data_IF_647935728953
#
_entry.id   IF_647935728953
#
_cell.length_a   1.000
_cell.length_b   1.000
_cell.length_c   1.000
_cell.angle_alpha   90.00
_cell.angle_beta   90.00
_cell.angle_gamma   90.00
#
_symmetry.space_group_name_H-M   'P 1'
#
loop_
_entity.id
_entity.type
_entity.pdbx_description
1 polymer ?
#
# COMPACT_ATOMS: atom_id res chain seq x y z
N UNK A 1 0.35 8.63 26.90
CA UNK A 1 1.47 9.40 26.59
C UNK A 1 2.87 8.83 25.39
N UNK A 2 3.29 7.72 26.00
CA UNK A 2 4.22 7.13 25.24
C UNK A 2 3.85 6.57 23.51
N UNK A 3 2.43 5.84 23.65
CA UNK A 3 2.06 5.72 21.87
C UNK A 3 1.54 6.80 21.35
N UNK A 4 1.08 7.71 21.68
CA UNK A 4 1.23 9.37 20.83
C UNK A 4 2.22 10.18 20.22
N UNK A 5 3.24 9.59 21.24
CA UNK A 5 4.67 10.50 20.55
C UNK A 5 5.45 9.61 19.46
N UNK A 6 4.97 8.15 20.03
CA UNK A 6 5.47 7.55 18.83
C UNK A 6 5.07 7.26 17.84
N UNK A 7 3.34 7.38 17.64
CA UNK A 7 2.79 7.69 16.30
C UNK A 7 3.24 9.11 15.41
N UNK A 8 3.38 10.30 16.32
CA UNK A 8 3.79 11.64 16.13
C UNK A 8 4.95 11.38 15.36
N UNK A 9 5.64 10.56 15.61
CA UNK A 9 7.11 10.29 15.02
C UNK A 9 7.40 9.42 13.77
N UNK A 10 6.17 8.84 13.64
CA UNK A 10 5.78 7.93 12.59
C UNK A 10 5.50 9.13 11.39
N UNK A 11 4.24 10.03 11.80
CA UNK A 11 3.72 10.69 11.22
C UNK A 11 4.67 11.67 10.51
N UNK A 12 5.84 12.45 11.47
CA UNK A 12 6.97 13.54 10.44
C UNK A 12 8.05 12.92 9.68
N UNK A 13 8.34 11.10 10.21
CA UNK A 13 8.75 10.73 9.11
C UNK A 13 8.18 10.68 7.83
N UNK A 14 6.59 10.17 7.77
CA UNK A 14 5.83 10.27 6.52
C UNK A 14 5.76 11.43 6.12
N UNK A 15 5.63 12.72 6.72
CA UNK A 15 5.71 13.84 5.40
C UNK A 15 6.66 14.20 5.28
N UNK A 16 8.09 13.87 6.12
CA UNK A 16 9.07 14.28 5.37
C UNK A 16 9.54 13.57 4.14
N UNK A 17 8.86 12.06 4.03
CA UNK A 17 9.11 11.08 2.85
C UNK A 17 8.48 11.55 1.70
N UNK A 18 7.49 12.26 1.81
CA UNK A 18 5.89 12.40 1.13
C UNK A 18 6.27 14.07 0.21
N UNK A 19 6.58 14.69 1.32
CA UNK A 19 6.58 16.39 1.24
C UNK A 19 7.96 17.03 0.56
N UNK A 20 9.20 16.18 0.85
CA UNK A 20 10.60 16.71 0.87
C UNK A 20 10.58 16.59 -0.71
N UNK A 21 11.05 17.82 -1.47
CA UNK A 21 11.16 17.79 -2.83
C UNK A 21 10.03 17.50 -3.65
N UNK A 22 8.60 17.48 -3.21
CA UNK A 22 7.40 16.78 -3.90
C UNK A 22 7.27 17.69 -5.62
N UNK A 23 7.87 18.90 -5.39
CA UNK A 23 7.85 20.04 -6.57
C UNK A 23 8.77 19.24 -7.46
N UNK A 24 10.08 18.69 -7.08
CA UNK A 24 11.11 18.48 -7.98
C UNK A 24 10.93 17.20 -8.78
N UNK A 25 10.55 15.96 -7.18
CA UNK A 25 10.02 14.25 -7.51
C UNK A 25 9.36 13.80 -7.20
N UNK A 26 8.24 13.28 -8.26
CA UNK A 26 8.84 12.83 -9.68
C UNK A 26 8.79 14.04 -10.90
N UNK A 27 9.56 13.97 -11.34
CA UNK A 27 9.31 15.30 -12.16
C UNK A 27 7.97 15.92 -13.05
N UNK A 28 8.18 16.57 -13.31
CA UNK A 28 6.30 16.90 -14.34
C UNK A 28 6.33 15.99 -15.17
N UNK A 29 5.61 15.09 -14.88
CA UNK A 29 4.59 14.44 -16.50
C UNK A 29 3.28 15.34 -16.24
N UNK A 30 3.07 15.82 -17.59
CA UNK A 30 2.59 16.58 -18.27
C UNK A 30 1.13 16.87 -17.31
N UNK A 31 1.17 18.49 -16.51
CA UNK A 31 0.00 19.37 -16.08
C UNK A 31 -0.25 19.06 -14.73
N UNK A 32 -0.03 18.26 -14.03
CA UNK A 32 -0.27 18.03 -12.32
C UNK A 32 -0.12 19.04 -11.82
N UNK A 33 -1.06 19.76 -11.42
CA UNK A 33 -1.03 20.70 -10.22
C UNK A 33 -0.52 20.56 -9.22
N UNK A 34 0.84 21.35 -8.81
CA UNK A 34 1.80 20.65 -7.32
C UNK A 34 0.31 20.70 -6.29
N UNK A 35 -0.47 21.45 -6.35
CA UNK A 35 -1.34 21.55 -5.32
C UNK A 35 -1.68 19.93 -5.07
N UNK A 36 -2.16 18.91 -6.21
CA UNK A 36 -2.72 18.02 -6.19
C UNK A 36 -1.83 16.91 -5.44
N UNK A 37 -0.73 16.93 -5.64
CA UNK A 37 0.36 16.01 -4.97
C UNK A 37 0.64 16.09 -3.55
N UNK A 38 0.47 17.62 -3.06
CA UNK A 38 0.39 18.08 -1.61
C UNK A 38 -0.76 17.78 -1.08
N UNK A 39 -2.02 17.41 -2.31
CA UNK A 39 -3.02 16.77 -1.12
C UNK A 39 -3.19 15.43 -1.33
N UNK A 40 -2.61 14.58 -2.34
CA UNK A 40 -2.41 13.38 -2.09
C UNK A 40 -1.80 12.45 -0.90
N UNK A 41 -0.56 13.65 -0.97
CA UNK A 41 0.78 13.33 0.21
C UNK A 41 -0.20 13.68 1.46
N UNK A 42 -0.89 14.37 1.69
CA UNK A 42 -1.66 14.39 3.26
C UNK A 42 -2.61 13.93 3.26
N UNK A 43 -3.32 13.42 2.41
CA UNK A 43 -4.35 12.32 2.07
C UNK A 43 -4.08 11.09 2.58
N UNK A 44 -2.53 10.69 1.91
CA UNK A 44 -2.16 9.31 2.51
C UNK A 44 -1.72 9.44 3.51
N UNK A 45 -0.95 10.63 4.70
CA UNK A 45 -0.66 11.09 5.59
C UNK A 45 -1.56 10.93 6.81
N UNK A 46 -2.67 11.27 6.09
CA UNK A 46 -4.15 10.58 7.05
C UNK A 46 -4.54 9.54 7.11
N UNK A 47 -4.35 8.60 6.30
CA UNK A 47 -4.05 7.24 6.32
C UNK A 47 -3.81 6.51 6.96
N UNK A 48 -2.41 6.98 7.27
CA UNK A 48 -1.65 6.56 8.54
C UNK A 48 -2.18 6.45 9.58
N UNK A 49 -2.83 7.65 10.26
CA UNK A 49 -3.52 7.85 11.66
C UNK A 49 -5.09 6.80 11.23
N UNK A 50 -5.75 6.43 9.91
CA UNK A 50 -6.76 6.03 10.24
C UNK A 50 -6.23 4.33 10.42
N UNK A 51 -5.86 3.96 9.97
CA UNK A 51 -4.99 2.52 9.61
C UNK A 51 -4.67 2.34 11.24
N UNK A 52 -4.08 3.68 11.68
CA UNK A 52 -3.39 2.69 13.19
C UNK A 52 -4.59 2.65 14.37
N UNK A 53 -5.99 3.18 13.79
CA UNK A 53 -7.15 3.40 14.32
C UNK A 53 -7.97 1.54 14.27
N UNK A 54 -7.71 1.52 13.17
CA UNK A 54 -8.30 0.43 11.99
C UNK A 54 -7.53 -0.74 12.72
N UNK A 55 -5.97 -1.04 12.74
CA UNK A 55 -5.19 -1.96 13.71
C UNK A 55 -5.25 -1.93 14.89
N UNK A 56 -5.45 -0.49 15.68
CA UNK A 56 -5.12 -0.84 16.98
C UNK A 56 -6.88 -1.66 17.23
N UNK A 57 -8.24 -1.70 16.37
CA UNK A 57 -9.54 -2.42 16.93
C UNK A 57 -8.98 -4.04 16.67
N UNK A 58 -8.29 -3.84 15.49
CA UNK A 58 -8.67 -4.96 14.56
C UNK A 58 -7.40 -6.47 15.52
N UNK A 59 -6.83 -5.78 16.19
CA UNK A 59 -5.43 -6.64 16.36
C UNK A 59 -5.29 -6.35 18.36
N UNK A 60 -6.23 -5.87 18.72
CA UNK A 60 -6.47 -5.36 20.19
C UNK A 60 -5.08 -4.82 21.03
N UNK A 61 -4.26 -4.45 20.01
CA UNK A 61 -2.75 -3.98 20.53
C UNK A 61 -2.37 -2.37 20.21
N UNK A 62 -2.34 -1.41 20.66
CA UNK A 62 -1.54 -0.41 20.09
C UNK A 62 -0.39 -0.29 19.50
N UNK A 63 0.66 -1.40 19.92
CA UNK A 63 1.75 -1.92 19.38
C UNK A 63 2.17 -2.19 18.22
N UNK A 64 1.03 -3.29 18.10
CA UNK A 64 0.84 -3.74 16.61
C UNK A 64 0.37 -2.84 15.88
N UNK A 65 -0.32 -2.18 16.02
CA UNK A 65 -1.18 -0.84 15.13
C UNK A 65 -0.40 0.05 14.87
N UNK A 66 0.65 0.24 15.87
CA UNK A 66 1.99 1.43 15.21
C UNK A 66 3.06 0.78 14.65
N UNK A 67 3.00 -0.46 14.70
CA UNK A 67 4.12 -0.95 13.88
C UNK A 67 3.35 -1.26 11.92
N UNK A 68 1.99 -1.38 12.30
CA UNK A 68 1.36 -1.34 10.82
C UNK A 68 1.01 0.03 10.37
N UNK A 69 1.05 1.02 10.57
CA UNK A 69 1.74 2.26 10.33
C UNK A 69 2.99 2.80 10.09
N UNK A 70 3.67 2.49 11.06
CA UNK A 70 5.44 2.63 10.36
C UNK A 70 5.54 2.05 9.21
N UNK A 71 5.14 0.42 9.21
CA UNK A 71 5.35 -0.50 7.52
C UNK A 71 4.67 0.26 6.78
N UNK A 72 3.51 1.03 6.70
CA UNK A 72 2.58 1.25 5.83
C UNK A 72 3.53 2.94 5.15
N UNK A 73 3.77 3.28 6.26
CA UNK A 73 4.49 4.90 5.94
C UNK A 73 5.83 5.14 5.12
N UNK A 74 6.45 3.68 5.10
CA UNK A 74 7.56 3.18 4.75
C UNK A 74 7.78 2.54 3.20
N UNK A 75 6.57 1.70 3.24
CA UNK A 75 6.35 0.95 1.78
C UNK A 75 6.58 1.80 0.49
N UNK A 76 7.73 1.40 -0.63
CA UNK A 76 8.01 1.79 -1.77
C UNK A 76 6.93 2.39 -1.95
N UNK A 77 5.88 1.67 -2.63
CA UNK A 77 4.70 1.97 -3.17
C UNK A 77 3.83 2.76 -2.46
N UNK A 78 3.94 2.89 -1.35
CA UNK A 78 3.14 4.04 -0.53
C UNK A 78 3.72 5.38 -0.45
N UNK A 79 4.81 5.59 -0.90
CA UNK A 79 5.90 6.82 -0.98
C UNK A 79 5.32 7.36 -2.31
N UNK A 80 5.93 6.46 -3.45
CA UNK A 80 5.91 6.60 -4.95
C UNK A 80 3.99 7.26 -4.56
N UNK A 81 2.89 6.93 -4.62
CA UNK A 81 2.05 7.17 -4.65
C UNK A 81 1.47 8.11 -4.36
N UNK A 82 1.73 8.32 -3.20
CA UNK A 82 1.46 9.42 -2.35
C UNK A 82 2.22 11.27 -2.93
N UNK A 83 3.21 10.94 -3.76
CA UNK A 83 3.99 11.96 -4.33
C UNK A 83 3.39 12.47 -5.39
N UNK A 84 2.76 11.39 -6.44
CA UNK A 84 1.83 11.56 -7.43
C UNK A 84 0.43 12.26 -7.36
N UNK A 85 0.18 12.80 -8.40
CA UNK A 85 -1.84 13.24 -7.77
C UNK A 85 -2.45 11.70 -8.07
N UNK A 86 -2.38 11.15 -7.15
CA UNK A 86 -3.12 9.70 -7.38
C UNK A 86 -4.42 9.64 -6.63
N UNK A 87 -5.11 9.36 -7.29
CA UNK A 87 -6.67 8.78 -7.38
C UNK A 87 -6.91 8.21 -6.30
N UNK A 88 -6.36 6.99 -6.56
CA UNK A 88 -6.04 5.87 -5.30
C UNK A 88 -5.93 6.31 -4.28
N UNK A 89 -5.07 6.81 -4.00
CA UNK A 89 -5.11 7.62 -2.10
C UNK A 89 -6.57 7.78 -1.58
N UNK A 90 -6.71 8.34 -2.86
CA UNK A 90 -8.66 8.75 -2.26
C UNK A 90 -9.15 7.46 -1.42
N UNK A 91 -9.31 7.08 -3.08
CA UNK A 91 -9.98 5.61 -2.95
C UNK A 91 -9.78 4.54 -1.33
N UNK A 92 -8.14 4.73 -1.39
CA UNK A 92 -7.82 3.81 0.21
C UNK A 92 -8.12 4.98 1.40
N UNK A 93 -8.03 5.71 1.29
CA UNK A 93 -8.38 6.52 2.44
C UNK A 93 -9.99 6.46 3.19
N UNK A 94 -10.63 6.49 2.28
CA UNK A 94 -12.26 6.08 2.46
C UNK A 94 -12.51 4.72 2.45
N UNK A 95 -11.49 3.69 2.16
CA UNK A 95 -11.88 2.56 2.18
C UNK A 95 -11.25 2.38 3.92
N UNK A 96 -10.43 2.67 4.45
CA UNK A 96 -9.95 2.34 5.62
C UNK A 96 -10.79 3.23 6.71
N UNK A 97 -11.18 4.47 6.19
CA UNK A 97 -12.20 4.99 6.80
C UNK A 97 -13.27 4.52 7.36
N UNK A 98 -14.55 4.04 6.00
CA UNK A 98 -15.34 2.75 5.78
C UNK A 98 -15.02 1.96 7.15
N UNK A 99 -14.05 1.21 6.38
CA UNK A 99 -13.74 -0.35 7.60
C UNK A 99 -13.94 0.41 8.83
N UNK A 100 -13.12 1.17 9.13
CA UNK A 100 -13.45 1.64 10.90
C UNK A 100 -14.81 2.08 11.07
N UNK A 101 -15.21 2.07 10.17
CA UNK A 101 -16.61 2.90 10.79
C UNK A 101 -17.26 1.51 10.72
N UNK A 102 -17.03 0.37 9.66
CA UNK A 102 -18.36 -1.09 9.88
C UNK A 102 -17.28 -1.68 11.23
N UNK A 103 -15.95 -1.63 12.16
CA UNK A 103 -16.06 -2.18 12.76
C UNK A 103 -16.53 -1.85 14.35
N UNK A 104 -16.99 0.00 14.09
CA UNK A 104 -17.51 0.26 15.32
C UNK A 104 -19.76 -0.06 15.24
N UNK A 105 -19.74 -0.32 14.48
CA UNK A 105 -21.19 -1.02 14.18
C UNK A 105 -21.19 -2.09 14.92
N UNK A 106 -22.61 -2.52 15.75
CA UNK A 106 -22.97 -3.45 15.88
C UNK A 106 -24.37 -4.05 15.02
N UNK A 107 -24.92 -3.36 14.38
CA UNK A 107 -26.01 -3.75 13.71
C UNK A 107 -25.57 -4.62 12.44
N UNK A 108 -26.08 -5.84 11.48
CA UNK A 108 -25.61 -6.16 10.62
C UNK A 108 -25.81 -5.32 9.24
N UNK A 109 -27.00 -4.88 9.32
CA UNK A 109 -27.45 -4.51 8.03
C UNK A 109 -27.05 -2.82 7.78
N UNK A 110 -27.13 -1.67 9.04
CA UNK A 110 -25.72 -0.66 8.85
C UNK A 110 -24.68 -1.24 8.35
N UNK A 111 -23.88 -2.50 8.83
CA UNK A 111 -22.75 -2.41 8.17
C UNK A 111 -22.60 -2.70 6.28
N UNK A 112 -23.26 -3.59 5.85
CA UNK A 112 -23.92 -3.76 4.83
C UNK A 112 -24.16 -2.20 3.80
N UNK A 113 -24.92 -1.38 4.50
CA UNK A 113 -24.94 -0.74 4.03
C UNK A 113 -23.80 0.69 3.71
N UNK A 114 -23.42 0.65 5.18
CA UNK A 114 -21.68 1.16 5.08
C UNK A 114 -21.25 0.61 3.63
N UNK A 115 -20.65 -0.98 3.68
CA UNK A 115 -20.37 -1.30 2.92
C UNK A 115 -20.46 -1.25 1.46
N UNK A 116 -21.78 -1.09 1.08
CA UNK A 116 -22.17 -0.36 -0.12
C UNK A 116 -22.06 0.89 -0.57
N UNK A 117 -22.36 1.58 0.17
CA UNK A 117 -21.64 3.13 0.62
C UNK A 117 -20.14 2.94 0.28
N UNK A 118 -19.65 2.52 1.09
CA UNK A 118 -18.14 2.49 0.25
C UNK A 118 -17.85 2.42 -0.86
N UNK A 119 -18.34 0.97 -1.25
CA UNK A 119 -17.82 0.52 -2.47
C UNK A 119 -18.43 1.60 -3.94
N UNK A 120 -19.96 2.60 -3.22
CA UNK A 120 -19.88 4.09 -4.64
C UNK A 120 -18.73 5.29 -4.56
N UNK A 121 -18.49 5.10 -2.91
CA UNK A 121 -17.58 6.17 -2.93
C UNK A 121 -15.66 6.37 -3.52
N UNK A 122 -15.55 4.72 -3.30
CA UNK A 122 -14.40 4.24 -3.88
C UNK A 122 -14.57 4.53 -5.24
N UNK A 123 -15.57 4.07 -6.19
CA UNK A 123 -15.87 4.42 -7.46
C UNK A 123 -16.38 5.68 -7.88
N UNK A 124 -16.60 6.14 -7.27
CA UNK A 124 -16.92 8.21 -7.61
C UNK A 124 -15.15 8.52 -7.66
N UNK A 125 -14.46 8.76 -6.56
CA UNK A 125 -13.38 9.11 -6.45
C UNK A 125 -12.17 7.72 -7.11
N UNK A 126 -12.54 6.87 -7.69
CA UNK A 126 -11.64 5.92 -8.67
C UNK A 126 -12.50 5.71 -9.68
N UNK A 127 -12.80 6.48 -10.69
CA UNK A 127 -13.29 6.10 -12.02
C UNK A 127 -12.87 5.01 -12.73
N UNK A 128 -12.20 4.68 -12.70
CA UNK A 128 -11.14 3.23 -13.58
C UNK A 128 -11.98 2.36 -13.32
N UNK A 129 -12.29 1.87 -11.91
CA UNK A 129 -13.39 0.83 -11.33
C UNK A 129 -14.68 0.65 -12.46
N UNK A 130 -15.28 1.93 -12.75
CA UNK A 130 -16.63 2.09 -13.50
C UNK A 130 -16.34 1.22 -14.98
N UNK A 131 -15.24 1.17 -15.68
CA UNK A 131 -14.52 0.43 -16.67
C UNK A 131 -14.66 -0.71 -16.65
N UNK A 132 -14.60 -1.20 -15.61
CA UNK A 132 -14.21 -2.61 -15.14
C UNK A 132 -16.02 -3.37 -15.72
N UNK A 133 -17.15 -1.83 -16.17
CA UNK A 133 -18.20 -2.49 -16.98
C UNK A 133 -18.43 -3.42 -18.24
N UNK A 134 -17.58 -2.60 -19.21
CA UNK A 134 -17.72 -3.24 -20.42
C UNK A 134 -16.71 -4.45 -20.35
N UNK A 135 -15.92 -4.42 -20.09
CA UNK A 135 -15.18 -5.57 -20.47
C UNK A 135 -14.96 -6.97 -19.37
N UNK A 136 -16.22 -6.85 -18.41
CA UNK A 136 -16.18 -7.99 -17.38
C UNK A 136 -17.24 -9.26 -18.07
N UNK A 137 -17.79 -8.54 -18.96
CA UNK A 137 -18.70 -9.46 -20.02
C UNK A 137 -18.17 -10.31 -21.21
N UNK A 138 -16.70 -9.86 -21.06
CA UNK A 138 -15.63 -10.35 -22.25
C UNK A 138 -14.38 -11.27 -21.64
N UNK A 139 -14.34 -11.15 -19.94
CA UNK A 139 -13.22 -11.60 -19.39
C UNK A 139 -12.96 -13.34 -19.62
N UNK A 140 -11.73 -13.14 -20.30
CA UNK A 140 -11.16 -14.37 -20.61
C UNK A 140 -10.33 -15.24 -19.53
N UNK A 141 -10.77 -16.23 -19.19
CA UNK A 141 -10.27 -16.79 -17.70
C UNK A 141 -8.67 -17.39 -17.68
N UNK A 142 -8.45 -17.40 -19.21
CA UNK A 142 -6.63 -17.58 -19.08
C UNK A 142 -6.07 -16.08 -18.69
N UNK A 143 -6.57 -14.99 -18.68
CA UNK A 143 -6.45 -13.85 -18.86
C UNK A 143 -6.31 -13.54 -17.64
N UNK A 144 -7.52 -13.97 -16.66
CA UNK A 144 -7.76 -13.67 -15.03
C UNK A 144 -6.97 -14.57 -14.67
N UNK A 145 -6.45 -16.05 -14.80
CA UNK A 145 -5.87 -16.40 -13.93
C UNK A 145 -4.04 -16.06 -14.19
N UNK A 146 -3.64 -15.91 -15.35
CA UNK A 146 -2.68 -15.16 -15.67
C UNK A 146 -2.42 -14.14 -14.79
N UNK A 147 -3.28 -12.79 -14.60
CA UNK A 147 -2.87 -11.90 -13.82
C UNK A 147 -3.30 -11.62 -12.37
N UNK A 148 -4.28 -13.04 -11.47
CA UNK A 148 -3.97 -12.89 -10.54
C UNK A 148 -2.46 -14.11 -9.67
N UNK A 149 -2.08 -14.47 -11.35
CA UNK A 149 -0.73 -15.29 -10.70
C UNK A 149 0.82 -14.44 -10.75
N UNK A 150 0.30 -13.00 -11.74
CA UNK A 150 1.24 -12.30 -11.42
C UNK A 150 0.99 -11.00 -10.34
N UNK A 151 -0.11 -11.04 -10.00
CA UNK A 151 -0.74 -9.96 -8.88
C UNK A 151 -0.34 -11.21 -7.66
N UNK A 152 -0.21 -12.21 -7.44
CA UNK A 152 0.70 -12.86 -6.17
C UNK A 152 1.93 -13.41 -6.62
N UNK A 153 3.08 -12.91 -7.51
CA UNK A 153 3.71 -13.17 -7.97
C UNK A 153 4.96 -12.36 -6.65
N UNK A 154 6.19 -13.42 -6.59
CA UNK A 154 7.44 -12.19 -5.54
C UNK A 154 7.93 -11.51 -6.73
N UNK A 155 7.95 -11.33 -8.15
CA UNK A 155 8.49 -10.64 -9.03
C UNK A 155 7.76 -8.95 -8.75
N UNK A 156 6.01 -9.12 -8.61
CA UNK A 156 5.41 -7.95 -8.40
C UNK A 156 5.70 -7.19 -6.82
N UNK A 157 5.71 -8.52 -6.28
CA UNK A 157 6.27 -8.16 -4.58
C UNK A 157 7.38 -7.45 -4.01
N UNK A 158 8.24 -7.86 -4.72
CA UNK A 158 9.93 -7.09 -4.30
C UNK A 158 10.35 -6.42 -5.55
N UNK A 159 10.45 -6.95 -6.94
CA UNK A 159 11.57 -6.52 -7.64
C UNK A 159 10.76 -5.93 -8.66
N UNK A 160 9.71 -6.30 -9.42
CA UNK A 160 9.39 -5.18 -10.47
C UNK A 160 7.99 -3.94 -10.10
N UNK A 161 7.70 -2.70 -10.39
CA UNK A 161 7.24 -1.95 -10.46
C UNK A 161 6.22 -1.53 -11.85
N UNK A 162 5.16 -2.19 -11.91
CA UNK A 162 4.50 -1.70 -12.87
C UNK A 162 3.88 -0.42 -13.53
N UNK A 163 4.38 -0.01 -12.64
CA UNK A 163 3.67 1.48 -11.83
C UNK A 163 4.84 2.61 -12.51
N UNK A 164 5.66 2.03 -13.17
CA UNK A 164 6.75 2.75 -13.53
C UNK A 164 6.59 4.48 -13.93
N UNK A 165 5.53 4.46 -15.24
CA UNK A 165 5.80 5.27 -15.72
C UNK A 165 4.79 6.76 -14.60
N UNK A 166 3.85 5.87 -13.54
CA UNK A 166 3.31 6.71 -12.41
C UNK A 166 4.33 7.18 -11.17
N UNK A 167 5.32 7.22 -11.59
CA UNK A 167 6.98 7.26 -10.34
C UNK A 167 7.16 6.24 -9.91
N UNK A 168 6.68 5.22 -10.14
CA UNK A 168 7.35 3.77 -9.71
C UNK A 168 8.74 4.02 -10.14
N UNK A 169 10.10 3.10 -8.97
CA UNK A 169 10.64 2.62 -9.61
C UNK A 169 10.66 1.12 -10.13
N UNK A 170 11.65 1.39 -11.06
CA UNK A 170 11.36 0.00 -12.21
C UNK A 170 11.38 -1.36 -11.08
N UNK A 171 12.98 -1.05 -10.83
CA UNK A 171 13.44 -2.55 -10.12
C UNK A 171 13.36 -2.59 -8.46
N UNK A 172 11.81 -2.08 -8.16
CA UNK A 172 11.40 -1.98 -6.39
C UNK A 172 10.19 -2.08 -6.26
N UNK A 173 9.83 -3.50 -6.22
CA UNK A 173 8.04 -4.20 -6.28
C UNK A 173 7.61 -3.04 -4.84
N UNK A 174 6.20 -3.85 -4.70
CA UNK A 174 5.34 -3.11 -3.68
C UNK A 174 5.21 -3.11 -2.17
N UNK A 175 6.49 -4.40 -1.55
CA UNK A 175 7.04 -4.31 -0.65
C UNK A 175 9.06 -4.21 -0.33
N UNK A 176 9.59 -4.55 0.60
CA UNK A 176 10.85 -4.69 0.83
C UNK A 176 11.14 -6.17 0.68
N UNK A 177 11.69 -6.92 0.09
CA UNK A 177 12.55 -8.05 0.43
C UNK A 177 12.64 -8.72 1.63
N UNK A 178 13.61 -7.76 2.63
CA UNK A 178 13.99 -7.80 3.66
C UNK A 178 12.21 -8.18 4.91
N UNK A 179 11.06 -7.86 4.20
CA UNK A 179 9.92 -8.07 4.86
C UNK A 179 9.23 -9.73 4.86
N UNK A 180 9.94 -10.20 3.53
CA UNK A 180 9.16 -11.46 3.30
C UNK A 180 9.56 -12.46 4.96
N UNK A 181 9.92 -12.49 5.84
CA UNK A 181 10.00 -13.41 6.79
C UNK A 181 9.29 -13.11 7.79
N UNK A 182 8.97 -11.67 8.05
CA UNK A 182 7.80 -10.89 8.39
C UNK A 182 6.55 -11.32 8.39
N UNK A 183 6.49 -11.23 6.77
CA UNK A 183 4.84 -11.57 5.95
C UNK A 183 4.08 -12.80 6.42
N UNK A 184 5.71 -14.14 5.86
CA UNK A 184 5.32 -15.54 6.56
C UNK A 184 4.81 -15.42 7.59
N UNK A 185 5.70 -15.48 8.67
CA UNK A 185 5.24 -15.84 9.68
C UNK A 185 3.83 -14.69 10.38
N UNK A 186 3.63 -13.30 9.98
CA UNK A 186 2.71 -12.56 9.82
C UNK A 186 0.84 -13.62 9.04
N UNK A 187 1.30 -14.42 7.97
CA UNK A 187 0.07 -14.66 7.31
C UNK A 187 -0.32 -16.05 8.11
N UNK A 188 0.75 -16.67 8.43
CA UNK A 188 0.75 -18.32 9.23
C UNK A 188 -0.26 -17.47 10.80
N UNK A 189 0.13 -16.73 11.61
CA UNK A 189 -0.98 -16.03 12.68
C UNK A 189 -1.94 -15.77 12.49
N UNK A 190 -1.90 -15.38 11.68
CA UNK A 190 -3.19 -14.37 10.62
C UNK A 190 -3.94 -15.75 10.74
N UNK A 191 -4.06 -16.83 9.97
CA UNK A 191 -5.03 -17.96 9.66
C UNK A 191 -4.86 -18.89 11.02
N UNK A 192 -4.27 -19.14 12.07
CA UNK A 192 -4.10 -19.40 13.18
C UNK A 192 -5.76 -18.71 14.15
N UNK A 193 -5.52 -17.12 14.03
CA UNK A 193 -6.00 -16.41 15.22
C UNK A 193 -7.80 -15.97 14.12
N UNK A 194 -7.84 -17.60 13.18
CA UNK A 194 -9.42 -16.92 12.68
C UNK A 194 -9.58 -15.48 11.86
N UNK A 195 -8.48 -14.76 11.52
CA UNK A 195 -8.74 -13.37 11.00
C UNK A 195 -9.34 -13.45 9.32
N UNK A 196 -9.73 -13.80 9.11
CA UNK A 196 -10.14 -13.95 7.63
C UNK A 196 -10.66 -13.13 6.72
N UNK A 197 -10.91 -11.80 7.61
CA UNK A 197 -11.59 -10.70 7.40
C UNK A 197 -10.36 -9.85 6.45
N UNK A 198 -9.39 -10.27 6.39
CA UNK A 198 -7.91 -9.49 6.07
C UNK A 198 -7.88 -10.12 4.44
N UNK A 199 -7.76 -11.33 5.08
CA UNK A 199 -7.97 -12.17 3.38
C UNK A 199 -8.81 -12.17 2.33
N UNK A 200 -10.05 -11.91 3.49
CA UNK A 200 -11.26 -11.43 2.29
C UNK A 200 -11.47 -10.41 1.65
N UNK A 201 -10.90 -9.09 2.29
CA UNK A 201 -10.34 -7.72 2.10
C UNK A 201 -9.44 -7.89 0.75
N UNK A 202 -8.31 -8.12 0.79
CA UNK A 202 -7.57 -8.84 -0.13
C UNK A 202 -7.58 -9.35 -1.36
N UNK A 203 -8.20 -10.48 -1.41
CA UNK A 203 -8.86 -11.45 -2.03
C UNK A 203 -9.73 -10.51 -3.19
N UNK A 204 -10.45 -9.40 -2.38
CA UNK A 204 -11.70 -9.29 -2.88
C UNK A 204 -10.79 -8.01 -3.81
N UNK A 205 -9.64 -7.01 -3.47
CA UNK A 205 -9.01 -6.42 -4.15
C UNK A 205 -8.57 -7.13 -5.22
N UNK A 206 -7.65 -8.13 -4.83
CA UNK A 206 -7.10 -8.67 -6.08
C UNK A 206 -7.71 -9.33 -7.46
N UNK A 207 -9.17 -9.66 -6.92
CA UNK A 207 -10.22 -10.14 -7.95
C UNK A 207 -10.31 -8.82 -8.83
N UNK A 208 -10.64 -7.89 -8.14
CA UNK A 208 -10.61 -6.46 -8.78
C UNK A 208 -9.74 -5.71 -9.83
N UNK A 209 -8.57 -5.93 -9.37
CA UNK A 209 -7.13 -5.70 -9.79
C UNK A 209 -7.06 -6.50 -11.10
N UNK A 210 -7.27 -7.95 -11.01
CA UNK A 210 -6.79 -8.52 -12.00
C UNK A 210 -7.54 -8.51 -12.93
N UNK A 211 -9.13 -8.26 -13.12
CA UNK A 211 -9.52 -7.67 -13.98
C UNK A 211 -9.86 -6.50 -14.70
N UNK A 212 -8.88 -5.40 -13.94
CA UNK A 212 -8.74 -3.87 -14.22
C UNK A 212 -8.39 -4.06 -15.73
N UNK A 213 -9.04 -3.44 -16.97
CA UNK A 213 -8.82 -3.05 -18.14
C UNK A 213 -7.06 -2.26 -18.21
N UNK A 214 -6.98 -1.99 -17.20
CA UNK A 214 -5.05 -0.81 -17.25
C UNK A 214 -4.16 -1.74 -16.50
N UNK A 215 -4.13 -3.17 -16.61
CA UNK A 215 -3.67 -4.35 -16.08
C UNK A 215 -2.61 -4.22 -17.13
N UNK A 216 -0.91 -4.34 -16.87
CA UNK A 216 -0.35 -4.69 -15.30
C UNK A 216 0.13 -3.73 -14.77
N UNK A 217 -0.69 -2.34 -15.34
CA UNK A 217 -0.38 -0.65 -14.85
C UNK A 217 -1.48 -0.47 -13.21
N UNK A 218 -2.59 -0.87 -13.25
CA UNK A 218 -3.60 -1.17 -12.90
C UNK A 218 -2.88 -0.66 -11.47
N UNK A 219 -3.64 0.69 -10.86
CA UNK A 219 -3.26 0.81 -9.24
C UNK A 219 -4.06 0.45 -8.05
N UNK A 220 -5.21 -0.53 -8.86
CA UNK A 220 -6.27 -0.74 -7.72
C UNK A 220 -5.41 -1.60 -6.50
N UNK A 221 -4.64 -2.51 -6.86
CA UNK A 221 -3.46 -3.40 -6.07
C UNK A 221 -3.28 -2.49 -4.81
N UNK A 222 -2.97 -1.30 -4.99
CA UNK A 222 -2.40 -0.57 -4.17
C UNK A 222 -3.16 -0.45 -2.37
N UNK A 223 -4.37 -0.69 -2.94
CA UNK A 223 -5.43 -1.05 -1.64
C UNK A 223 -5.48 -1.72 -1.01
N UNK A 224 -4.44 -2.98 -1.47
CA UNK A 224 -4.06 -4.17 -0.55
C UNK A 224 -2.87 -3.73 0.46
N UNK A 225 -2.29 -2.56 0.37
CA UNK A 225 -0.96 -2.04 1.54
C UNK A 225 -1.10 -1.86 2.89
N UNK A 226 -2.22 -1.49 3.10
CA UNK A 226 -2.43 -1.73 4.78
C UNK A 226 -2.70 -3.27 5.21
N UNK A 227 -3.39 -4.00 5.07
CA UNK A 227 -3.85 -4.99 5.02
C UNK A 227 -2.58 -5.74 5.38
N UNK A 228 -1.61 -6.17 4.18
CA UNK A 228 0.03 -6.04 3.90
C UNK A 228 1.00 -5.61 5.09
N UNK A 229 0.36 -4.28 5.22
CA UNK A 229 1.22 -3.81 6.16
C UNK A 229 0.85 -4.08 7.55
N UNK A 230 -0.45 -4.71 8.00
CA UNK A 230 -0.86 -5.00 9.54
C UNK A 230 -0.33 -6.66 9.54
N UNK A 231 -0.49 -7.50 8.38
CA UNK A 231 0.05 -8.78 8.65
C UNK A 231 1.59 -8.91 8.56
N UNK A 232 2.20 -7.67 8.20
CA UNK A 232 3.76 -7.82 8.47
C UNK A 232 4.20 -7.41 9.76
N UNK A 233 3.37 -6.54 10.31
CA UNK A 233 3.30 -5.66 12.01
C UNK A 233 3.40 -7.12 12.86
N UNK A 234 2.17 -8.24 12.74
CA UNK A 234 2.03 -9.28 13.29
C UNK A 234 2.94 -9.86 13.33
N UNK A 235 4.02 -9.98 12.32
CA UNK A 235 4.90 -10.92 11.94
C UNK A 235 6.62 -10.49 13.08
N UNK A 236 6.51 -9.22 12.60
CA UNK A 236 7.63 -8.18 13.16
C UNK A 236 7.42 -8.24 15.08
N UNK A 237 6.00 -7.91 14.97
CA UNK A 237 5.71 -8.10 17.30
C UNK A 237 5.99 -9.77 17.07
N UNK A 238 5.95 -10.66 16.47
CA UNK A 238 6.17 -12.01 16.78
C UNK A 238 7.61 -12.22 17.06
N UNK A 239 8.41 -12.25 16.00
CA UNK A 239 10.08 -11.79 16.23
C UNK A 239 10.70 -11.32 17.43
N UNK A 240 9.83 -9.53 17.40
CA UNK A 240 10.20 -8.99 18.27
C UNK A 240 10.27 -9.61 19.92
N UNK A 241 9.34 -9.91 20.17
CA UNK A 241 8.75 -10.91 21.62
C UNK A 241 9.11 -11.68 21.98
N UNK A 242 10.17 -12.65 20.81
CA UNK A 242 10.62 -13.69 21.07
C UNK A 242 11.67 -14.09 21.88
N UNK A 243 11.83 -15.02 22.72
CA UNK A 243 12.72 -15.42 24.15
C UNK A 243 14.22 -16.13 23.26
N UNK A 244 14.24 -16.21 22.21
CA UNK A 244 15.47 -16.93 21.48
C UNK A 244 16.36 -15.82 20.70
N UNK A 245 17.77 -15.98 21.36
CA UNK A 245 18.52 -15.34 20.62
C UNK A 245 18.66 -15.12 19.39
N UNK A 246 18.61 -16.39 18.83
CA UNK A 246 19.03 -16.26 16.99
C UNK A 246 17.99 -15.64 16.36
N UNK A 247 16.69 -15.80 16.83
CA UNK A 247 15.48 -15.07 16.24
C UNK A 247 15.58 -13.58 16.75
N UNK A 248 16.52 -12.81 17.38
CA UNK A 248 16.55 -11.74 18.07
C UNK A 248 17.87 -11.07 16.91
N UNK A 249 18.76 -11.79 16.29
CA UNK A 249 20.14 -12.12 15.51
C UNK A 249 19.24 -11.60 14.15
N UNK A 250 18.25 -12.93 13.91
CA UNK A 250 17.73 -12.34 12.81
C UNK A 250 17.14 -11.54 12.55
N UNK A 251 15.88 -11.04 13.45
CA UNK A 251 15.60 -9.55 13.63
C UNK A 251 16.11 -8.18 13.14
N UNK A 252 17.76 -8.49 13.79
CA UNK A 252 18.30 -7.47 13.40
C UNK A 252 18.99 -7.04 12.71
N UNK A 253 19.76 -8.61 11.94
CA UNK A 253 19.55 -8.66 10.36
C UNK A 253 18.62 -8.27 9.04
N UNK A 254 17.46 -8.91 9.45
CA UNK A 254 16.22 -7.94 8.99
C UNK A 254 15.89 -6.63 9.07
N UNK A 255 16.39 -5.93 9.85
CA UNK A 255 15.94 -4.70 10.12
C UNK A 255 16.85 -3.59 9.19
N UNK A 256 18.52 -4.55 9.77
CA UNK A 256 19.87 -3.89 9.18
C UNK A 256 19.68 -4.24 7.20
N UNK A 257 18.92 -4.93 6.67
CA UNK A 257 18.69 -5.50 5.49
C UNK A 257 17.55 -4.38 4.89
N UNK A 258 16.74 -4.29 5.48
CA UNK A 258 15.33 -2.94 5.44
C UNK A 258 16.01 -2.13 5.49
N UNK A 259 16.80 -0.98 6.27
CA UNK A 259 17.74 -0.25 5.87
C UNK A 259 18.29 0.06 5.07
N UNK A 260 19.25 -0.74 4.47
CA UNK A 260 19.77 -0.98 3.74
C UNK A 260 18.92 -0.70 1.98
N UNK A 261 17.97 -1.52 1.79
CA UNK A 261 17.05 -1.48 0.78
C UNK A 261 15.94 -0.44 0.84
N UNK A 262 15.55 0.10 1.92
CA UNK A 262 15.22 1.61 2.14
C UNK A 262 16.05 2.50 1.38
N UNK A 263 17.48 2.87 1.87
CA UNK A 263 18.54 3.85 1.44
C UNK A 263 18.57 3.63 -0.37
N UNK A 264 19.02 2.71 -0.60
CA UNK A 264 18.83 1.86 -1.87
C UNK A 264 17.76 2.59 -3.25
N UNK A 265 16.13 2.47 -2.17
CA UNK A 265 15.16 2.38 -2.98
C UNK A 265 15.32 4.09 -3.24
N UNK A 266 15.63 5.21 -1.92
CA UNK A 266 15.78 6.85 -1.69
C UNK A 266 16.33 6.86 -3.00
N UNK A 267 18.07 6.32 -3.05
CA UNK A 267 19.10 6.82 -3.65
C UNK A 267 18.26 6.44 -5.30
N UNK A 268 17.74 5.23 -5.66
CA UNK A 268 17.28 5.02 -7.10
C UNK A 268 15.78 6.03 -7.72
N UNK A 269 15.19 6.60 -6.48
CA UNK A 269 14.03 7.26 -6.50
C UNK A 269 14.07 8.73 -7.14
N UNK A 270 15.23 9.28 -6.18
CA UNK A 270 15.40 10.62 -6.12
C UNK A 270 16.61 11.04 -7.18
N UNK A 271 17.20 9.89 -7.85
CA UNK A 271 18.39 10.12 -8.33
C UNK A 271 18.58 9.54 -9.94
N UNK A 272 18.00 8.42 -9.95
CA UNK A 272 17.68 7.38 -11.14
C UNK A 272 16.69 7.68 -11.72
N UNK A 273 15.21 7.83 -11.07
CA UNK A 273 13.85 7.74 -11.87
C UNK A 273 13.70 9.40 -12.27
N UNK A 274 14.21 10.41 -12.12
CA UNK A 274 14.12 11.71 -12.94
C UNK A 274 15.00 11.81 -14.00
N UNK A 275 16.21 11.00 -13.95
CA UNK A 275 17.33 10.54 -15.45
C UNK A 275 16.54 10.37 -16.40
N UNK A 276 15.60 9.09 -16.02
CA UNK A 276 15.01 7.66 -16.89
C UNK A 276 13.89 8.64 -16.94
N UNK A 277 13.38 9.18 -16.51
CA UNK A 277 11.87 10.28 -17.19
C UNK A 277 12.29 10.80 -18.09
N UNK A 278 13.59 11.68 -17.97
CA UNK A 278 13.78 12.41 -18.65
C UNK A 278 14.22 12.37 -19.93
N UNK A 279 14.96 11.07 -20.42
CA UNK A 279 15.93 10.67 -21.24
C UNK A 279 14.41 9.26 -21.86
N UNK A 280 13.44 9.05 -21.32
CA UNK A 280 12.39 8.82 -21.84
C UNK A 280 10.42 9.29 -22.64
N UNK A 281 10.78 10.64 -22.43
CA UNK A 281 9.71 11.98 -22.13
C UNK A 281 8.76 11.10 -23.68
N UNK A 282 9.01 10.93 -24.70
CA UNK A 282 8.52 10.23 -25.80
C UNK A 282 7.35 8.83 -25.42
N UNK A 283 8.00 8.56 -24.62
CA UNK A 283 7.69 6.98 -24.35
C UNK A 283 6.04 6.96 -23.37
N UNK A 284 6.43 8.18 -22.87
CA UNK A 284 5.62 8.85 -21.40
C UNK A 284 4.01 9.38 -22.43
N UNK A 285 4.58 10.05 -23.71
CA UNK A 285 3.23 10.56 -24.37
C UNK A 285 2.87 9.60 -24.58
N UNK A 286 2.96 8.51 -25.47
CA UNK A 286 1.84 6.97 -25.58
C UNK A 286 1.32 6.26 -24.25
N UNK A 287 1.86 6.54 -23.20
CA UNK A 287 1.02 5.73 -21.94
C UNK A 287 -0.15 6.82 -21.53
N UNK A 288 -0.42 7.75 -21.50
CA UNK A 288 -1.47 8.72 -21.26
C UNK A 288 -2.45 9.15 -22.37
#
# INVERSE_FOLDING_TARGET
MKNSLILISILICALVLRIWQINIFPPKIASTIVIYRYLSAFINTLSIIVLFLYAKKEMHSAKKALLSSFIFSVLPWSVVQSRISSQVNNALFVLLLMLLIIQHQHNKIIKIIIFLFSIFFICLFYPQLWIIKSSVFQIDLKNLVSNIFFLTSSELFFFINPTFWWGGVRDVGIMYLSFTPLLAVGLYLLVLRKKYQIFFCWSVILLISAVSPLFPESQEYYLVLPFLSVVTAEGLYRFWHHKSLLLRSILILIILSFVYEMAQFMHYYYIHYPVQIINNQEKIHEAF
#
